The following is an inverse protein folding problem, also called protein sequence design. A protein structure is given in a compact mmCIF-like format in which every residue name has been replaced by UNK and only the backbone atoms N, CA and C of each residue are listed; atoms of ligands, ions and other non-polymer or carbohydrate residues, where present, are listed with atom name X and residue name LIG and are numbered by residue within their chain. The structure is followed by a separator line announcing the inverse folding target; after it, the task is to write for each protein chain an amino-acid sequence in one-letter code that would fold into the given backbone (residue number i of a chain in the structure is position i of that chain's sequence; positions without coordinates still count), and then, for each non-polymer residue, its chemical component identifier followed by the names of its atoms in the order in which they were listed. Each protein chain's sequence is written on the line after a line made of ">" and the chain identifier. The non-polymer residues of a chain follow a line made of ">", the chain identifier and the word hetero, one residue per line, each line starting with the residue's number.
data_IF_197386734812
#
_entry.id   IF_197386734812
#
_cell.length_a   1.000
_cell.length_b   1.000
_cell.length_c   1.000
_cell.angle_alpha   90.00
_cell.angle_beta   90.00
_cell.angle_gamma   90.00
#
_symmetry.space_group_name_H-M   'P 1'
#
loop_
_entity.id
_entity.type
_entity.pdbx_description
1 polymer ?
#
# COMPACT_ATOMS: atom_id res chain seq x y z
N UNK A 1 -33.45 -12.35 1.80
CA UNK A 1 -33.52 -10.90 2.07
C UNK A 1 -33.13 -10.31 3.32
N UNK A 2 -33.40 -11.08 4.72
CA UNK A 2 -33.43 -10.28 5.60
C UNK A 2 -32.20 -10.27 6.37
N UNK A 3 -31.69 -11.35 5.68
CA UNK A 3 -30.46 -12.19 6.63
C UNK A 3 -28.92 -11.04 5.60
N UNK A 4 -29.09 -10.91 4.57
CA UNK A 4 -28.33 -10.41 3.88
C UNK A 4 -28.38 -9.29 3.88
N UNK A 5 -29.35 -8.39 3.71
CA UNK A 5 -29.24 -6.95 4.57
C UNK A 5 -29.33 -6.47 6.38
N UNK A 6 -29.49 -7.67 6.84
CA UNK A 6 -28.53 -7.49 8.53
C UNK A 6 -27.26 -7.96 8.45
N UNK A 7 -26.80 -8.72 7.34
CA UNK A 7 -25.44 -8.88 7.30
C UNK A 7 -24.39 -7.86 6.82
N UNK A 8 -25.44 -7.12 5.90
CA UNK A 8 -24.54 -6.12 5.43
C UNK A 8 -24.60 -5.09 6.04
N UNK A 9 -25.70 -4.65 6.97
CA UNK A 9 -25.77 -3.64 7.78
C UNK A 9 -24.52 -3.87 9.41
N UNK A 10 -24.25 -4.97 9.74
CA UNK A 10 -23.58 -5.41 10.42
C UNK A 10 -22.31 -4.89 10.04
N UNK A 11 -21.89 -5.49 9.18
CA UNK A 11 -20.58 -5.27 8.04
C UNK A 11 -20.15 -4.11 7.66
N UNK A 12 -20.74 -2.82 7.23
CA UNK A 12 -20.93 -1.60 6.86
C UNK A 12 -20.14 -0.99 8.22
N UNK A 13 -20.58 -1.44 9.54
CA UNK A 13 -20.13 -0.92 11.06
C UNK A 13 -18.72 -1.44 11.07
N UNK A 14 -18.40 -2.38 10.59
CA UNK A 14 -17.41 -3.42 10.83
C UNK A 14 -15.85 -2.74 10.12
N UNK A 15 -16.49 -2.25 8.37
CA UNK A 15 -15.69 -1.74 7.67
C UNK A 15 -15.49 0.16 8.14
N UNK A 16 -16.04 0.69 8.86
CA UNK A 16 -15.99 2.11 8.61
C UNK A 16 -14.85 2.14 10.14
N UNK A 17 -15.43 1.20 10.83
CA UNK A 17 -13.98 0.98 12.29
C UNK A 17 -12.96 0.58 11.75
N UNK A 18 -12.68 -0.37 10.95
CA UNK A 18 -11.70 -0.24 9.68
C UNK A 18 -10.96 0.64 9.30
N UNK A 19 -11.68 1.77 8.55
CA UNK A 19 -11.31 2.85 7.81
C UNK A 19 -10.49 3.72 9.27
N UNK A 20 -11.00 3.39 10.41
CA UNK A 20 -10.53 4.49 11.61
C UNK A 20 -9.31 4.22 11.89
N UNK A 21 -9.09 2.67 11.90
CA UNK A 21 -7.76 2.06 11.99
C UNK A 21 -6.91 2.63 11.06
N UNK A 22 -7.02 1.98 9.59
CA UNK A 22 -6.58 2.78 8.48
C UNK A 22 -6.01 4.12 8.76
N UNK A 23 -7.05 5.30 9.11
CA UNK A 23 -6.75 6.90 9.24
C UNK A 23 -5.82 6.97 10.44
N UNK A 24 -6.05 6.04 11.90
CA UNK A 24 -4.90 6.06 13.23
C UNK A 24 -3.40 5.25 12.48
N UNK A 25 -3.30 4.84 11.87
CA UNK A 25 -2.02 4.31 11.51
C UNK A 25 -1.55 5.31 10.12
N UNK A 26 -2.39 5.70 9.19
CA UNK A 26 -1.92 6.99 8.53
C UNK A 26 -1.49 8.35 9.55
N UNK A 27 -2.10 8.42 10.44
CA UNK A 27 -2.00 9.86 11.30
C UNK A 27 -0.32 9.38 12.20
N UNK A 28 -0.34 8.38 12.37
CA UNK A 28 1.45 7.29 12.89
C UNK A 28 2.34 7.67 11.91
N UNK A 29 2.01 7.13 10.88
CA UNK A 29 3.66 7.51 9.57
C UNK A 29 3.50 9.66 9.81
N UNK A 30 3.02 9.87 9.91
CA UNK A 30 2.72 11.36 9.16
C UNK A 30 2.75 12.52 10.12
N UNK A 31 2.21 12.44 10.90
CA UNK A 31 1.64 13.48 11.84
C UNK A 31 1.91 13.27 13.19
N UNK A 32 1.79 11.98 14.04
CA UNK A 32 1.81 11.89 15.11
C UNK A 32 3.19 12.23 16.37
N UNK A 33 2.88 13.05 16.81
CA UNK A 33 4.33 12.72 17.67
C UNK A 33 5.00 11.92 18.26
N UNK A 34 6.09 11.81 17.92
CA UNK A 34 7.21 10.67 18.16
C UNK A 34 6.92 9.66 19.57
N UNK A 35 7.07 10.65 20.85
CA UNK A 35 6.50 10.68 21.92
C UNK A 35 5.21 9.46 22.20
N UNK A 36 4.38 9.84 21.74
CA UNK A 36 3.15 9.10 21.19
C UNK A 36 3.00 7.83 20.95
N UNK A 37 4.04 7.14 20.72
CA UNK A 37 4.19 5.75 20.01
C UNK A 37 3.77 4.60 21.18
N UNK A 38 4.34 4.70 22.76
CA UNK A 38 3.73 3.51 23.17
C UNK A 38 1.58 3.83 23.69
N UNK A 39 1.40 4.77 23.40
CA UNK A 39 0.03 4.92 23.76
C UNK A 39 -0.71 4.87 22.08
N UNK A 40 0.06 5.06 20.69
CA UNK A 40 -0.63 4.65 19.39
C UNK A 40 -0.79 3.29 20.03
N UNK A 41 0.26 2.10 20.34
CA UNK A 41 0.43 0.80 20.34
C UNK A 41 -0.80 0.23 21.45
N UNK A 42 -0.93 0.36 22.28
CA UNK A 42 -2.71 0.21 22.94
C UNK A 42 -3.90 0.43 22.20
N UNK A 43 -3.72 1.76 21.94
CA UNK A 43 -4.98 2.35 20.87
C UNK A 43 -5.13 1.36 19.61
N UNK A 44 -4.13 0.96 18.97
CA UNK A 44 -4.40 -0.16 17.56
C UNK A 44 -4.59 -1.75 18.54
N UNK A 45 -4.29 -2.00 19.44
CA UNK A 45 -4.32 -3.13 20.42
C UNK A 45 -5.70 -3.17 20.65
N UNK A 46 -6.77 -2.17 20.67
CA UNK A 46 -8.12 -2.10 21.30
C UNK A 46 -8.44 -1.84 20.61
N UNK A 47 -8.49 -1.55 19.18
CA UNK A 47 -9.21 -0.91 18.11
C UNK A 47 -8.97 -2.24 17.65
N UNK A 48 -8.47 -3.16 17.65
CA UNK A 48 -8.26 -4.81 16.92
C UNK A 48 -8.86 -5.29 17.97
N UNK A 49 -9.13 -5.58 19.18
CA UNK A 49 -9.55 -6.31 19.57
C UNK A 49 -11.42 -6.22 19.18
N UNK A 50 -11.59 -4.97 19.36
CA UNK A 50 -13.05 -4.49 19.07
C UNK A 50 -13.58 -4.91 17.59
N UNK A 51 -12.45 -5.01 16.12
CA UNK A 51 -12.14 -5.64 14.88
C UNK A 51 -12.66 -7.08 14.58
N UNK A 52 -11.90 -7.59 15.81
CA UNK A 52 -11.62 -9.16 15.63
C UNK A 52 -12.74 -9.79 16.47
N UNK A 53 -13.50 -9.24 17.55
CA UNK A 53 -14.79 -9.58 17.56
C UNK A 53 -15.85 -9.56 16.97
N UNK A 54 -16.05 -8.28 16.07
CA UNK A 54 -16.76 -7.92 15.20
C UNK A 54 -16.61 -9.21 14.03
N UNK A 55 -15.86 -9.58 13.57
CA UNK A 55 -15.07 -10.34 12.87
C UNK A 55 -15.09 -11.71 12.70
N UNK A 56 -15.50 -12.32 13.98
CA UNK A 56 -15.39 -13.55 14.70
C UNK A 56 -16.81 -13.58 14.87
N UNK A 57 -17.69 -12.36 15.14
CA UNK A 57 -19.36 -12.59 16.01
C UNK A 57 -19.95 -13.81 15.24
N UNK A 58 -20.16 -15.25 15.87
CA UNK A 58 -21.05 -15.79 15.73
C UNK A 58 -22.58 -15.68 14.68
N UNK A 59 -23.31 -14.44 14.97
CA UNK A 59 -24.29 -14.43 13.99
C UNK A 59 -23.85 -14.27 12.40
N UNK A 60 -22.97 -13.83 12.28
CA UNK A 60 -22.08 -13.67 10.91
C UNK A 60 -21.98 -15.03 10.30
N UNK A 61 -21.66 -16.37 11.06
CA UNK A 61 -22.08 -17.80 10.57
C UNK A 61 -23.64 -17.74 9.98
N UNK A 62 -24.73 -17.34 10.93
CA UNK A 62 -26.07 -17.87 10.97
C UNK A 62 -26.52 -17.07 9.56
N UNK A 63 -26.23 -15.83 9.49
CA UNK A 63 -26.24 -14.73 8.36
C UNK A 63 -25.43 -15.11 7.29
N UNK A 64 -24.41 -16.02 6.77
CA UNK A 64 -23.66 -16.22 5.46
C UNK A 64 -24.76 -17.34 5.21
N UNK A 65 -25.26 -18.18 6.38
CA UNK A 65 -25.42 -19.76 5.94
C UNK A 65 -27.08 -19.36 5.15
N UNK A 66 -27.80 -17.97 5.68
CA UNK A 66 -29.02 -18.00 5.15
C UNK A 66 -29.09 -16.92 4.46
N UNK A 67 -28.39 -16.29 3.99
CA UNK A 67 -28.14 -15.11 3.07
C UNK A 67 -28.61 -15.80 1.49
N UNK A 68 -29.13 -14.98 0.96
CA UNK A 68 -29.36 -14.85 -0.32
C UNK A 68 -29.01 -13.59 -1.02
N UNK A 69 -28.16 -13.22 -2.11
CA UNK A 69 -27.66 -12.36 -2.84
C UNK A 69 -28.55 -11.60 -3.74
N UNK A 70 -28.77 -10.28 -3.99
CA UNK A 70 -29.87 -9.84 -4.88
C UNK A 70 -29.36 -9.46 -6.03
N UNK A 71 -27.65 -9.73 -6.35
CA UNK A 71 -27.29 -9.46 -7.61
C UNK A 71 -25.42 -9.95 -7.47
N UNK A 72 -25.05 -9.99 -8.74
CA UNK A 72 -23.60 -10.21 -8.59
C UNK A 72 -22.69 -9.32 -7.49
N UNK A 73 -23.16 -8.66 -7.31
CA UNK A 73 -22.05 -7.70 -6.38
C UNK A 73 -22.51 -8.26 -5.07
N UNK A 74 -23.80 -8.48 -4.94
CA UNK A 74 -24.11 -9.16 -3.42
C UNK A 74 -23.76 -10.45 -3.60
N UNK A 75 -23.45 -11.21 -4.34
CA UNK A 75 -22.44 -12.54 -4.38
C UNK A 75 -21.07 -12.37 -4.06
N UNK A 76 -20.35 -11.73 -4.66
CA UNK A 76 -19.17 -10.72 -4.56
C UNK A 76 -19.25 -10.39 -3.21
N UNK A 77 -19.73 -9.61 -2.43
CA UNK A 77 -19.89 -9.79 -0.91
C UNK A 77 -19.82 -10.77 -0.25
N UNK A 78 -20.85 -11.96 -0.77
CA UNK A 78 -20.89 -12.65 0.30
C UNK A 78 -19.79 -13.73 0.26
N UNK A 79 -19.17 -14.15 -0.72
CA UNK A 79 -18.09 -14.45 -0.81
C UNK A 79 -16.80 -14.02 -0.18
N UNK A 80 -16.55 -12.60 -0.45
CA UNK A 80 -15.60 -11.89 0.36
C UNK A 80 -15.81 -12.16 1.82
N UNK A 81 -16.92 -11.92 2.40
CA UNK A 81 -17.18 -11.65 3.78
C UNK A 81 -17.19 -13.09 4.58
N UNK A 82 -17.25 -14.49 3.84
CA UNK A 82 -17.23 -15.81 4.14
C UNK A 82 -16.04 -15.85 4.11
N UNK A 83 -14.64 -15.75 2.96
CA UNK A 83 -13.85 -15.83 2.95
C UNK A 83 -13.12 -15.03 4.80
N UNK A 84 -13.15 -14.46 4.87
CA UNK A 84 -12.62 -13.09 5.59
C UNK A 84 -13.32 -13.52 7.52
N UNK A 85 -14.42 -14.36 7.45
CA UNK A 85 -14.79 -14.80 8.53
C UNK A 85 -13.78 -15.76 8.85
N UNK A 86 -13.97 -17.02 8.17
CA UNK A 86 -13.38 -18.23 8.78
C UNK A 86 -11.96 -17.82 8.61
N UNK A 87 -10.77 -17.05 7.81
CA UNK A 87 -9.83 -16.86 8.20
C UNK A 87 -9.82 -15.94 10.05
N UNK A 88 -10.60 -14.71 10.01
CA UNK A 88 -10.61 -14.58 10.99
C UNK A 88 -11.11 -15.27 12.64
N UNK A 89 -11.60 -16.34 11.81
CA UNK A 89 -11.79 -17.44 13.16
C UNK A 89 -11.05 -18.15 13.71
N UNK A 90 -9.73 -18.50 12.75
CA UNK A 90 -8.59 -18.89 13.24
C UNK A 90 -7.71 -18.48 14.04
N UNK A 91 -7.36 -16.91 13.62
CA UNK A 91 -6.75 -16.25 14.27
C UNK A 91 -6.87 -16.26 15.59
N UNK A 92 -6.27 -16.49 16.70
CA UNK A 92 -6.65 -16.27 18.20
C UNK A 92 -7.17 -14.57 18.08
N UNK A 93 -7.95 -13.74 19.20
CA UNK A 93 -7.83 -13.01 19.77
C UNK A 93 -6.43 -12.06 20.70
N UNK A 94 -6.12 -12.39 21.15
CA UNK A 94 -4.39 -12.32 21.69
C UNK A 94 -3.76 -12.05 20.59
N UNK A 95 -3.78 -12.79 19.75
CA UNK A 95 -2.57 -12.74 18.66
C UNK A 95 -2.71 -11.79 17.85
N UNK A 96 -3.90 -11.05 17.60
CA UNK A 96 -4.42 -10.10 16.82
C UNK A 96 -4.32 -8.95 17.09
N UNK A 97 -4.74 -9.20 18.56
CA UNK A 97 -4.10 -7.68 19.05
C UNK A 97 -2.93 -7.64 19.25
N UNK A 98 -1.91 -8.32 20.38
CA UNK A 98 -0.64 -8.41 20.03
C UNK A 98 0.37 -7.89 18.66
N UNK A 99 -0.31 -8.59 17.76
CA UNK A 99 0.31 -8.09 16.54
C UNK A 99 -0.16 -6.33 16.44
N UNK A 100 -1.20 -5.78 16.61
CA UNK A 100 -1.47 -4.66 16.03
C UNK A 100 -0.49 -3.87 16.89
N UNK A 101 -0.53 -4.49 18.55
CA UNK A 101 0.44 -3.55 19.29
C UNK A 101 2.07 -3.34 18.74
N UNK A 102 2.43 -4.92 18.55
CA UNK A 102 3.77 -4.90 18.02
C UNK A 102 4.26 -4.23 16.84
N UNK A 103 3.19 -4.19 15.99
CA UNK A 103 3.63 -4.03 14.70
C UNK A 103 3.61 -2.25 14.67
N UNK A 104 2.75 -1.73 15.16
CA UNK A 104 2.53 0.14 15.41
C UNK A 104 3.89 0.66 16.18
N UNK A 105 4.71 -0.24 17.24
CA UNK A 105 5.82 0.25 18.09
C UNK A 105 7.30 -0.20 16.80
N UNK A 106 6.43 -1.04 16.35
CA UNK A 106 7.92 -1.35 15.44
C UNK A 106 8.18 -0.55 14.75
N UNK A 107 6.88 0.13 13.97
CA UNK A 107 7.47 0.90 12.59
C UNK A 107 8.19 2.15 13.13
N UNK A 108 7.88 2.96 14.28
CA UNK A 108 8.55 4.05 15.50
C UNK A 108 10.24 3.65 15.23
N UNK A 109 10.17 2.50 15.72
CA UNK A 109 11.68 1.39 15.82
C UNK A 109 12.31 1.56 14.83
N UNK A 110 11.70 1.54 13.63
CA UNK A 110 12.21 1.08 12.29
C UNK A 110 12.92 2.54 11.63
N UNK A 111 11.63 3.18 11.96
CA UNK A 111 12.17 5.12 11.25
C UNK A 111 13.58 5.51 11.54
N UNK A 112 13.65 5.30 13.28
CA UNK A 112 14.38 5.39 14.24
C UNK A 112 15.73 4.96 13.68
N UNK A 113 15.77 3.39 13.78
CA UNK A 113 17.38 3.12 13.41
C UNK A 113 17.59 3.18 11.81
N UNK A 114 16.64 3.39 10.64
CA UNK A 114 16.77 3.82 9.57
C UNK A 114 17.47 5.05 9.36
N UNK A 115 16.80 5.91 10.54
CA UNK A 115 18.04 7.52 10.62
C UNK A 115 19.18 7.48 10.65
N UNK A 116 19.37 6.68 11.78
CA UNK A 116 20.85 6.15 12.40
C UNK A 116 21.41 5.22 11.41
N UNK A 117 20.89 4.89 10.13
CA UNK A 117 21.40 3.34 9.66
C UNK A 117 22.25 2.16 10.82
N UNK A 118 21.48 1.83 11.43
CA UNK A 118 21.54 1.15 13.10
C UNK A 118 20.49 -0.04 12.78
N UNK A 119 20.90 -1.00 12.16
CA UNK A 119 20.19 -2.36 11.66
C UNK A 119 20.04 -2.91 12.68
N UNK A 120 20.91 -2.84 13.40
CA UNK A 120 21.40 -4.16 14.76
C UNK A 120 20.14 -3.17 15.82
N UNK A 121 19.90 -2.46 16.06
CA UNK A 121 18.36 -1.71 16.70
C UNK A 121 17.48 -2.66 16.46
N UNK A 122 17.07 -2.37 15.63
CA UNK A 122 15.92 -2.89 14.47
C UNK A 122 15.64 -4.47 14.83
N UNK A 123 17.00 -4.97 14.75
CA UNK A 123 16.51 -6.60 14.77
C UNK A 123 15.86 -7.18 15.45
N UNK A 124 16.02 -7.34 17.11
CA UNK A 124 15.02 -7.77 17.96
C UNK A 124 13.83 -7.31 17.09
N UNK A 125 13.37 -6.32 17.32
CA UNK A 125 11.62 -5.76 16.86
C UNK A 125 11.64 -6.79 15.73
N UNK A 126 12.26 -6.61 14.85
CA UNK A 126 11.79 -7.39 13.55
C UNK A 126 11.40 -9.36 13.91
N UNK A 127 12.79 -9.75 14.71
CA UNK A 127 12.21 -10.61 15.24
C UNK A 127 11.30 -11.10 16.09
N UNK A 128 10.79 -10.34 16.85
CA UNK A 128 9.14 -10.27 17.26
C UNK A 128 8.31 -10.51 16.08
N UNK A 129 8.19 -9.66 15.58
CA UNK A 129 7.21 -9.12 14.54
C UNK A 129 6.71 -10.46 13.45
N UNK A 130 8.45 -11.23 12.89
CA UNK A 130 8.38 -12.52 12.74
C UNK A 130 8.04 -13.68 13.68
N UNK A 131 8.02 -13.64 14.72
CA UNK A 131 7.63 -14.67 15.88
C UNK A 131 5.80 -14.69 15.67
N UNK A 132 5.55 -13.37 15.98
CA UNK A 132 4.17 -13.26 15.56
C UNK A 132 3.37 -13.90 14.14
N UNK A 133 3.71 -13.16 13.13
CA UNK A 133 3.96 -13.31 11.67
C UNK A 133 3.82 -14.92 11.69
N UNK A 134 4.34 -15.95 12.23
CA UNK A 134 4.87 -17.58 12.05
C UNK A 134 3.40 -17.88 12.81
N UNK A 135 2.92 -17.28 13.98
CA UNK A 135 2.12 -17.70 14.55
C UNK A 135 1.10 -17.90 14.15
N UNK A 136 0.60 -16.64 13.45
CA UNK A 136 -0.62 -16.09 12.58
C UNK A 136 -0.53 -17.32 11.54
N UNK A 137 0.10 -17.43 10.97
CA UNK A 137 0.20 -18.15 9.53
C UNK A 137 0.18 -19.79 9.71
N UNK A 138 0.42 -20.03 10.80
CA UNK A 138 0.38 -21.69 11.27
C UNK A 138 -1.08 -21.87 11.93
N UNK A 139 -1.34 -20.88 12.43
CA UNK A 139 -2.79 -20.41 12.52
C UNK A 139 -3.78 -20.88 11.29
N UNK A 140 -3.53 -20.08 10.74
CA UNK A 140 -4.66 -19.45 9.40
C UNK A 140 -4.18 -20.90 8.17
N UNK A 141 -3.20 -21.71 8.40
CA UNK A 141 -2.92 -23.20 7.89
C UNK A 141 -3.70 -24.13 8.77
N UNK A 142 -4.17 -24.30 9.67
CA UNK A 142 -5.02 -25.48 10.25
C UNK A 142 -6.05 -25.81 9.24
N UNK A 143 -6.23 -27.17 8.86
CA UNK A 143 -7.65 -27.56 8.10
C UNK A 143 -7.18 -27.08 6.51
N UNK A 144 -6.21 -26.36 6.36
CA UNK A 144 -5.87 -26.52 4.61
C UNK A 144 -4.59 -27.28 4.66
N UNK A 145 -4.90 -27.39 2.53
CA UNK A 145 -3.65 -27.86 2.77
C UNK A 145 -2.09 -26.71 1.92
N UNK A 146 -2.35 -25.73 2.90
CA UNK A 146 -0.99 -24.38 2.43
C UNK A 146 -0.54 -24.86 4.09
N UNK A 147 0.81 -24.18 3.33
CA UNK A 147 1.75 -23.96 4.36
C UNK A 147 1.38 -22.66 5.02
N UNK A 148 2.37 -22.54 6.09
CA UNK A 148 2.21 -20.69 6.66
C UNK A 148 2.07 -19.77 5.70
N UNK A 149 3.18 -19.60 5.05
CA UNK A 149 3.94 -18.59 3.95
C UNK A 149 2.41 -18.45 3.01
N UNK A 150 2.23 -19.61 2.34
CA UNK A 150 0.80 -19.30 1.37
C UNK A 150 -0.66 -18.98 2.13
N UNK A 151 -0.65 -19.30 3.53
CA UNK A 151 -1.64 -19.36 4.39
C UNK A 151 -1.90 -17.60 4.46
N UNK A 152 -0.57 -16.94 4.89
CA UNK A 152 -0.22 -15.74 5.03
C UNK A 152 -0.89 -14.71 3.56
N UNK A 153 -0.17 -15.30 2.51
CA UNK A 153 -0.06 -14.95 0.97
C UNK A 153 -1.73 -14.57 0.23
N UNK A 154 -2.73 -15.63 1.37
CA UNK A 154 -3.77 -15.04 1.04
C UNK A 154 -4.74 -13.84 1.47
N UNK A 155 -4.55 -13.12 2.40
CA UNK A 155 -4.41 -11.62 2.85
C UNK A 155 -4.22 -10.67 1.96
N UNK A 156 -3.16 -11.18 1.01
CA UNK A 156 -2.72 -10.01 -0.38
C UNK A 156 -2.94 -10.45 -1.51
N UNK A 157 -3.18 -12.15 -2.28
CA UNK A 157 -3.21 -12.42 -2.92
C UNK A 157 -4.19 -13.15 -3.16
N UNK A 158 -5.40 -13.98 -3.05
CA UNK A 158 -6.09 -14.62 -3.03
C UNK A 158 -6.17 -15.65 -3.76
N UNK A 159 -6.10 -16.94 -3.72
CA UNK A 159 -6.16 -17.50 -4.72
C UNK A 159 -4.69 -17.72 -5.20
N UNK A 160 -3.52 -17.07 -4.82
CA UNK A 160 -2.36 -16.96 -4.75
C UNK A 160 -1.40 -18.34 -4.28
N UNK A 161 -0.61 -18.90 -4.89
CA UNK A 161 0.76 -20.02 -4.01
C UNK A 161 2.06 -19.09 -4.37
N UNK A 162 3.19 -20.03 -3.20
CA UNK A 162 4.49 -19.82 -3.83
C UNK A 162 4.73 -20.68 -4.92
N UNK A 163 4.86 -21.22 -5.26
CA UNK A 163 4.88 -22.23 -6.26
C UNK A 163 4.62 -21.69 -7.79
N UNK A 164 3.15 -21.19 -7.92
CA UNK A 164 3.11 -20.49 -9.20
C UNK A 164 3.75 -19.00 -9.60
N UNK A 165 4.17 -18.21 -8.23
CA UNK A 165 4.59 -17.12 -7.75
C UNK A 165 5.90 -17.42 -8.77
N UNK A 166 6.85 -18.90 -8.34
CA UNK A 166 8.16 -19.21 -8.25
C UNK A 166 8.71 -19.17 -9.76
N UNK A 167 7.51 -20.37 -10.19
CA UNK A 167 7.03 -20.73 -11.47
C UNK A 167 7.39 -18.84 -12.59
N UNK A 168 6.12 -18.51 -11.91
CA UNK A 168 6.26 -17.24 -13.18
C UNK A 168 7.36 -16.66 -12.90
N UNK A 169 8.19 -16.22 -11.86
CA UNK A 169 9.12 -15.35 -11.61
C UNK A 169 10.72 -16.25 -12.10
N UNK A 170 10.67 -17.45 -12.54
CA UNK A 170 11.57 -18.18 -13.19
C UNK A 170 12.05 -18.01 -14.76
N UNK A 171 10.22 -18.28 -15.04
CA UNK A 171 10.14 -17.66 -16.42
C UNK A 171 10.31 -16.15 -17.32
N UNK A 172 10.15 -15.07 -16.12
CA UNK A 172 10.62 -13.82 -16.40
C UNK A 172 12.36 -13.37 -16.29
N UNK A 173 12.66 -14.02 -14.96
CA UNK A 173 14.09 -13.60 -14.56
C UNK A 173 15.09 -13.46 -15.93
N UNK A 174 15.35 -14.86 -16.90
CA UNK A 174 16.42 -14.53 -17.73
C UNK A 174 16.28 -13.34 -18.63
N UNK A 175 14.82 -13.12 -19.12
CA UNK A 175 14.88 -12.12 -20.19
C UNK A 175 15.09 -10.62 -19.53
N UNK A 176 14.48 -10.32 -18.09
CA UNK A 176 14.80 -8.95 -16.88
C UNK A 176 16.55 -9.30 -16.88
N UNK A 177 16.98 -10.33 -16.96
CA UNK A 177 19.18 -10.30 -16.41
C UNK A 177 19.63 -9.35 -18.17
N UNK A 178 18.96 -10.24 -19.09
CA UNK A 178 19.17 -10.07 -20.53
C UNK A 178 18.92 -8.29 -20.95
N UNK A 179 18.11 -7.76 -20.41
CA UNK A 179 17.20 -6.54 -20.40
C UNK A 179 18.37 -5.60 -19.88
N UNK A 180 18.53 -6.07 -18.56
CA UNK A 180 19.45 -4.89 -17.27
C UNK A 180 20.60 -4.78 -17.66
N UNK A 181 21.67 -6.01 -18.15
CA UNK A 181 22.79 -6.02 -18.88
C UNK A 181 23.35 -5.15 -19.83
N UNK A 182 22.05 -5.74 -21.22
CA UNK A 182 21.59 -4.27 -22.14
C UNK A 182 21.98 -2.56 -21.92
N UNK A 183 21.26 -2.41 -21.16
CA UNK A 183 21.08 -1.21 -19.84
C UNK A 183 22.30 -0.47 -19.69
N UNK A 184 22.43 -1.65 -18.92
CA UNK A 184 24.01 -1.46 -18.08
C UNK A 184 25.01 -1.15 -19.19
N UNK A 185 24.99 -1.66 -20.29
CA UNK A 185 26.46 -1.29 -20.88
C UNK A 185 26.07 -0.47 -22.01
N UNK A 186 25.43 0.44 -22.27
CA UNK A 186 24.70 1.14 -22.52
C UNK A 186 25.10 2.58 -22.32
N UNK A 187 25.71 2.62 -21.55
CA UNK A 187 27.00 3.72 -20.45
C UNK A 187 26.27 4.43 -19.81
N UNK A 188 26.71 5.43 -19.08
CA UNK A 188 26.21 6.17 -17.91
C UNK A 188 25.24 7.29 -18.90
N UNK A 189 23.53 7.09 -17.82
CA UNK A 189 22.72 8.08 -17.79
C UNK A 189 23.30 9.27 -17.33
N UNK A 190 22.82 10.80 -18.06
CA UNK A 190 22.59 12.08 -17.46
C UNK A 190 21.99 12.18 -16.25
N UNK A 191 23.03 13.28 -15.09
CA UNK A 191 22.15 12.75 -14.13
C UNK A 191 21.54 14.63 -13.27
N UNK A 192 20.80 14.81 -13.10
CA UNK A 192 19.94 15.91 -12.16
C UNK A 192 20.81 16.60 -11.28
N UNK A 193 20.93 17.99 -11.69
CA UNK A 193 22.25 18.77 -10.48
C UNK A 193 21.57 19.88 -10.62
N UNK A 194 21.80 20.37 -9.32
CA UNK A 194 20.70 21.33 -8.83
C UNK A 194 20.61 21.60 -7.26
N UNK A 195 19.58 22.10 -6.53
CA UNK A 195 18.84 22.37 -5.57
C UNK A 195 17.53 22.54 -5.83
N UNK A 196 17.15 21.42 -4.96
CA UNK A 196 15.04 21.50 -5.81
C UNK A 196 14.64 21.24 -4.12
N UNK A 197 14.32 22.60 -3.77
CA UNK A 197 13.58 22.66 -2.44
C UNK A 197 12.37 22.33 -2.21
N UNK A 198 12.42 21.52 -0.93
CA UNK A 198 11.03 20.87 -0.55
C UNK A 198 9.45 21.47 -1.03
N UNK A 199 9.57 22.74 -0.33
CA UNK A 199 8.54 23.16 -0.78
C UNK A 199 8.20 23.57 -2.15
N UNK A 200 8.90 23.04 -3.23
CA UNK A 200 8.67 23.26 -4.77
C UNK A 200 8.47 22.06 -5.30
N UNK A 201 8.99 20.89 -4.58
CA UNK A 201 8.62 19.64 -5.22
C UNK A 201 7.57 18.79 -4.79
N UNK A 202 7.01 19.55 -3.56
CA UNK A 202 5.65 19.36 -3.04
C UNK A 202 4.69 19.97 -3.76
N UNK A 203 4.92 21.09 -4.17
CA UNK A 203 3.75 21.82 -4.95
C UNK A 203 3.82 21.13 -6.48
N UNK A 204 5.00 20.95 -7.17
CA UNK A 204 4.95 19.94 -8.13
C UNK A 204 4.56 19.08 -8.55
N UNK A 205 4.75 17.72 -6.86
CA UNK A 205 3.71 17.19 -7.04
C UNK A 205 2.31 16.95 -6.88
N UNK A 206 1.58 18.15 -6.06
CA UNK A 206 0.49 18.17 -6.20
C UNK A 206 0.07 18.68 -7.82
N UNK A 207 0.63 19.59 -8.21
CA UNK A 207 0.24 19.06 -9.87
C UNK A 207 0.36 18.19 -10.73
N UNK A 208 1.12 17.39 -10.37
CA UNK A 208 1.82 16.01 -10.95
C UNK A 208 0.42 14.91 -10.75
N UNK A 209 -0.28 14.84 -9.53
CA UNK A 209 -1.42 14.45 -9.22
C UNK A 209 -2.46 14.20 -9.46
N UNK A 210 -2.71 15.90 -9.34
CA UNK A 210 -3.92 16.72 -9.85
C UNK A 210 -4.10 16.21 -11.80
N UNK A 211 -2.72 16.22 -12.55
CA UNK A 211 -2.64 15.83 -14.00
C UNK A 211 -3.38 14.22 -13.89
N UNK A 212 -2.98 13.49 -12.84
CA UNK A 212 -3.11 12.07 -13.09
C UNK A 212 -4.00 11.32 -12.77
N UNK A 213 -5.28 12.94 -12.02
CA UNK A 213 -6.67 12.85 -11.94
C UNK A 213 -7.05 12.26 -9.76
N UNK A 214 -5.86 12.69 -9.48
CA UNK A 214 -6.04 12.33 -8.08
C UNK A 214 -6.87 13.30 -7.39
N UNK A 215 -8.27 12.83 -7.03
CA UNK A 215 -9.05 13.95 -6.34
C UNK A 215 -9.04 14.59 -5.48
N UNK A 216 -8.02 15.86 -5.33
CA UNK A 216 -7.74 16.12 -3.67
C UNK A 216 -9.02 16.77 -2.75
N UNK A 217 -10.51 16.51 -3.11
CA UNK A 217 -11.35 16.66 -2.37
C UNK A 217 -11.72 15.41 -1.22
N UNK A 218 -10.83 14.34 -2.06
CA UNK A 218 -11.27 13.31 -1.36
C UNK A 218 -9.38 12.58 -1.08
N UNK A 219 -8.83 13.44 -0.68
CA UNK A 219 -7.38 12.84 -0.28
C UNK A 219 -6.98 14.54 0.28
N UNK A 220 -5.47 13.67 0.42
CA UNK A 220 -4.41 14.76 0.96
C UNK A 220 -2.79 13.90 0.49
N UNK A 221 -2.18 14.96 0.54
CA UNK A 221 -0.49 14.38 -0.54
C UNK A 221 0.38 15.17 1.20
N UNK A 222 0.83 14.05 1.87
CA UNK A 222 2.02 14.35 2.97
C UNK A 222 3.58 13.91 2.91
N UNK A 223 4.08 13.91 3.70
CA UNK A 223 5.34 13.22 3.65
C UNK A 223 5.30 12.28 4.88
N UNK A 224 6.07 11.54 4.55
CA UNK A 224 6.42 10.23 5.58
C UNK A 224 7.89 9.84 5.56
N UNK A 225 8.04 8.68 6.18
CA UNK A 225 10.08 7.71 5.90
C UNK A 225 9.60 7.03 4.91
N UNK A 226 8.48 6.45 4.68
CA UNK A 226 8.03 5.67 3.08
C UNK A 226 7.10 6.56 2.62
N UNK A 227 7.22 6.17 1.64
CA UNK A 227 5.94 6.74 0.57
C UNK A 227 4.89 5.18 0.41
N UNK A 228 3.10 6.01 0.86
CA UNK A 228 2.31 4.53 0.62
C UNK A 228 0.99 5.60 0.23
N UNK A 229 0.29 4.73 -0.03
CA UNK A 229 -0.95 5.19 -0.28
C UNK A 229 -2.02 4.52 0.86
N UNK A 230 -2.69 5.09 1.71
CA UNK A 230 -3.90 4.87 2.72
C UNK A 230 -5.11 5.18 2.13
N UNK A 231 -6.55 4.20 2.71
CA UNK A 231 -7.74 4.74 2.77
C UNK A 231 -8.48 3.86 1.39
N UNK A 232 -9.69 4.50 1.39
CA UNK A 232 -10.24 4.11 0.30
C UNK A 232 -11.71 4.75 0.22
N UNK A 233 -11.91 4.73 -1.17
CA UNK A 233 -13.75 5.33 -1.71
C UNK A 233 -12.81 6.85 -1.20
N UNK A 234 -13.77 7.87 -0.11
CA UNK A 234 -13.95 8.68 -0.07
C UNK A 234 -13.02 9.83 0.84
N UNK A 235 -11.77 8.64 1.48
CA UNK A 235 -10.49 9.28 1.66
C UNK A 235 -9.31 8.35 1.73
N UNK A 236 -9.06 9.02 0.50
CA UNK A 236 -7.79 8.21 0.14
C UNK A 236 -6.91 8.76 0.11
N UNK A 237 -5.90 8.89 1.12
CA UNK A 237 -4.34 9.36 1.46
C UNK A 237 -2.96 9.03 0.53
N UNK A 238 -2.29 10.33 0.21
CA UNK A 238 -0.94 9.34 -0.48
C UNK A 238 0.52 10.03 0.15
N UNK A 239 1.29 9.69 0.55
CA UNK A 239 2.27 10.55 1.09
C UNK A 239 3.41 10.09 -0.03
N UNK A 240 4.32 10.96 0.27
CA UNK A 240 5.88 11.19 -0.52
C UNK A 240 7.18 11.52 0.63
N UNK A 241 8.39 11.42 -0.16
CA UNK A 241 9.56 11.36 0.40
C UNK A 241 10.22 12.34 -0.14
N UNK A 242 11.39 13.65 0.34
CA UNK A 242 11.81 14.45 -0.60
C UNK A 242 13.16 14.78 -0.24
N UNK A 243 14.04 14.56 -0.99
CA UNK A 243 15.40 15.02 -1.23
C UNK A 243 15.63 16.03 -1.74
N UNK A 244 16.65 16.82 -1.09
CA UNK A 244 16.80 18.13 -1.78
C UNK A 244 17.86 18.16 -3.19
N UNK A 245 18.05 17.13 -3.18
CA UNK A 245 19.37 16.69 -4.14
C UNK A 245 19.08 15.97 -5.38
N UNK A 246 17.72 15.03 -5.09
CA UNK A 246 17.12 14.08 -5.66
C UNK A 246 15.71 14.17 -5.92
N UNK A 247 14.97 15.27 -6.80
CA UNK A 247 13.76 15.44 -7.06
C UNK A 247 12.78 14.19 -7.70
N UNK A 248 13.61 12.90 -8.21
CA UNK A 248 12.93 12.05 -8.78
C UNK A 248 12.39 10.77 -7.81
N UNK A 249 12.94 11.20 -6.41
CA UNK A 249 12.37 10.63 -5.16
C UNK A 249 11.29 10.83 -5.09
N UNK A 250 10.71 12.17 -5.18
CA UNK A 250 9.89 12.80 -4.50
C UNK A 250 8.49 12.66 -5.69
N UNK A 251 8.91 12.96 -6.86
CA UNK A 251 8.24 13.05 -7.78
C UNK A 251 7.10 11.28 -8.31
N UNK A 252 8.97 10.63 -8.68
CA UNK A 252 7.84 8.96 -9.23
C UNK A 252 7.55 8.52 -7.49
N UNK A 253 7.79 8.59 -6.49
CA UNK A 253 6.61 8.26 -5.50
C UNK A 253 5.53 8.81 -5.35
N UNK A 254 5.38 10.23 -5.75
CA UNK A 254 3.89 10.43 -5.60
C UNK A 254 2.88 10.39 -6.90
N UNK A 255 3.95 9.52 -7.90
CA UNK A 255 3.42 8.96 -9.54
C UNK A 255 2.58 7.57 -8.71
N UNK A 256 3.74 7.04 -8.01
CA UNK A 256 3.47 5.82 -7.82
C UNK A 256 2.12 5.33 -6.53
N UNK A 257 1.83 6.51 -5.73
CA UNK A 257 1.22 6.54 -4.66
C UNK A 257 -0.45 6.70 -5.79
N UNK A 258 -0.29 7.89 -6.51
CA UNK A 258 -1.36 8.43 -7.16
C UNK A 258 -1.99 7.28 -7.69
N UNK A 259 -1.32 6.52 -8.20
CA UNK A 259 -1.88 4.79 -9.09
C UNK A 259 -2.23 4.24 -8.06
N UNK A 260 -1.55 4.07 -7.09
CA UNK A 260 -2.61 3.50 -5.80
C UNK A 260 -4.33 4.22 -5.88
N UNK A 261 -4.18 5.48 -5.34
CA UNK A 261 -4.77 6.11 -4.84
C UNK A 261 -6.31 6.35 -5.72
N UNK A 262 -6.03 6.49 -7.01
CA UNK A 262 -6.77 6.29 -8.09
C UNK A 262 -7.47 5.83 -8.74
N UNK A 263 -6.47 4.39 -8.04
CA UNK A 263 -7.39 2.79 -7.93
C UNK A 263 -8.67 3.53 -7.32
N UNK A 264 -8.26 3.32 -5.84
CA UNK A 264 -9.43 3.38 -4.60
C UNK A 264 -10.06 4.32 -4.73
N UNK A 265 -9.74 5.64 -5.24
CA UNK A 265 -10.74 6.46 -5.96
C UNK A 265 -11.86 6.39 -6.80
N UNK A 266 -11.39 5.29 -7.65
CA UNK A 266 -12.59 4.92 -9.11
C UNK A 266 -13.18 3.91 -8.73
N UNK A 267 -13.01 3.24 -7.54
CA UNK A 267 -14.26 2.48 -7.34
C UNK A 267 -15.64 2.95 -6.86
N UNK A 268 -16.65 2.10 -7.73
CA UNK A 268 -18.11 2.88 -7.33
C UNK A 268 -18.42 3.22 -6.00
N UNK A 269 -18.87 4.50 -5.59
CA UNK A 269 -19.06 4.96 -4.62
C UNK A 269 -20.74 4.18 -3.86
N UNK A 270 -21.54 3.27 -5.02
CA UNK A 270 -22.52 2.61 -4.33
C UNK A 270 -22.18 1.28 -3.48
N UNK A 271 -20.78 0.75 -3.23
CA UNK A 271 -20.08 -0.07 -2.57
C UNK A 271 -19.25 0.09 -1.70
N UNK A 272 -19.22 1.70 -1.28
CA UNK A 272 -18.44 2.18 -0.09
C UNK A 272 -19.30 0.98 1.69
N UNK A 273 -17.88 1.23 2.35
CA UNK A 273 -17.98 0.59 2.84
C UNK A 273 -18.81 -1.35 3.09
N UNK A 274 -18.52 -1.61 2.27
CA UNK A 274 -18.43 -3.06 1.54
C UNK A 274 -17.06 -4.05 1.22
N UNK A 275 -17.03 -5.41 1.52
CA UNK A 275 -15.96 -5.96 0.90
C UNK A 275 -15.54 -5.93 -0.42
N UNK A 276 -16.01 -4.94 -1.46
CA UNK A 276 -15.89 -4.99 -2.61
C UNK A 276 -15.85 -3.27 -3.11
N UNK A 277 -15.96 -2.53 -2.21
CA UNK A 277 -15.62 -1.37 -1.79
C UNK A 277 -14.42 -0.71 -1.77
N UNK A 278 -13.19 -1.79 -2.39
CA UNK A 278 -11.97 -1.33 -2.00
C UNK A 278 -11.01 -1.86 -2.85
N UNK A 279 -9.88 -2.14 -3.53
CA UNK A 279 -8.97 -2.91 -4.27
C UNK A 279 -8.97 -3.79 -4.00
N UNK A 280 -8.66 -5.01 -4.69
CA UNK A 280 -8.91 -6.39 -4.48
C UNK A 280 -8.07 -7.61 -4.55
N UNK A 281 -6.97 -6.60 -5.05
CA UNK A 281 -5.81 -7.40 -4.30
C UNK A 281 -4.47 -6.79 -4.41
N UNK A 282 -3.09 -7.43 -3.43
CA UNK A 282 -1.87 -6.23 -4.17
C UNK A 282 -1.02 -6.54 -4.81
N UNK A 283 -1.20 -7.16 -6.08
CA UNK A 283 -0.73 -7.52 -7.70
C UNK A 283 -1.25 -6.84 -8.50
N UNK A 284 -2.55 -6.56 -8.12
CA UNK A 284 -4.10 -5.81 -8.97
C UNK A 284 -3.56 -4.47 -8.57
N UNK A 285 -3.62 -3.86 -7.38
CA UNK A 285 -3.04 -2.75 -6.52
C UNK A 285 -2.17 -1.95 -7.56
N UNK A 286 -0.72 -2.74 -7.04
CA UNK A 286 0.65 -2.56 -7.76
C UNK A 286 0.70 -2.48 -9.42
N UNK A 287 -0.30 -3.28 -10.01
CA UNK A 287 -0.08 -3.29 -11.62
C UNK A 287 -0.71 -1.51 -12.00
N UNK A 288 -1.59 -0.96 -11.01
CA UNK A 288 -2.25 0.42 -11.50
C UNK A 288 -1.10 1.24 -11.04
N UNK A 289 -0.69 1.47 -10.01
CA UNK A 289 0.51 1.96 -9.18
C UNK A 289 1.66 2.09 -10.19
N UNK A 290 2.33 0.40 -10.86
CA UNK A 290 3.10 0.58 -11.70
C UNK A 290 2.40 1.22 -12.95
N UNK A 291 1.33 0.53 -13.70
CA UNK A 291 0.91 1.68 -15.22
C UNK A 291 1.38 3.27 -15.13
N UNK A 292 0.86 3.65 -13.95
CA UNK A 292 1.24 5.24 -13.88
C UNK A 292 2.53 5.69 -13.55
N UNK A 293 3.81 5.14 -12.52
CA UNK A 293 5.20 5.18 -12.67
C UNK A 293 6.04 4.89 -13.54
N UNK A 294 5.72 3.69 -14.36
CA UNK A 294 6.58 3.18 -15.13
C UNK A 294 5.84 3.67 -16.48
N UNK A 295 4.97 3.28 -16.84
CA UNK A 295 4.30 2.84 -18.65
C UNK A 295 4.06 4.91 -18.52
N UNK A 296 3.30 5.39 -18.22
CA UNK A 296 3.00 6.94 -18.13
C UNK A 296 3.77 7.46 -17.42
N UNK A 297 4.13 7.50 -16.27
CA UNK A 297 5.46 8.44 -16.21
C UNK A 297 6.52 8.52 -16.20
N UNK A 298 7.16 7.46 -16.39
CA UNK A 298 8.47 7.40 -17.97
C UNK A 298 8.64 7.03 -18.83
N UNK A 299 6.93 7.37 -19.71
CA UNK A 299 7.42 7.39 -21.47
C UNK A 299 8.03 9.06 -21.78
N UNK A 300 8.35 8.92 -23.09
CA UNK A 300 8.94 9.99 -23.75
C UNK A 300 8.74 11.45 -23.75
N UNK A 301 6.96 11.20 -23.96
CA UNK A 301 6.13 12.25 -23.95
C UNK A 301 5.62 12.52 -22.94
N UNK A 302 5.74 11.79 -21.40
CA UNK A 302 5.28 12.69 -20.29
C UNK A 302 7.04 13.08 -19.61
N UNK A 303 8.27 12.73 -20.00
CA UNK A 303 9.00 13.20 -19.79
C UNK A 303 9.56 14.50 -20.20
N UNK A 304 9.02 14.69 -21.82
CA UNK A 304 8.99 16.00 -22.03
C UNK A 304 8.21 16.86 -21.50
N UNK A 305 6.97 17.14 -21.43
CA UNK A 305 6.08 17.43 -20.33
C UNK A 305 6.74 17.77 -19.14
N UNK A 306 7.20 16.97 -18.37
CA UNK A 306 7.95 16.91 -17.23
C UNK A 306 9.06 18.03 -16.96
N UNK A 307 10.49 17.74 -18.21
CA UNK A 307 11.25 18.24 -18.29
C UNK A 307 11.12 19.90 -17.98
N UNK A 308 10.01 20.30 -19.01
CA UNK A 308 9.83 21.57 -19.33
C UNK A 308 9.29 22.55 -17.70
N UNK A 309 8.02 21.56 -17.02
CA UNK A 309 7.51 21.94 -15.70
C UNK A 309 9.22 22.07 -14.57
N UNK A 310 9.62 20.96 -14.74
CA UNK A 310 10.78 20.97 -13.66
C UNK A 310 12.01 22.08 -13.77
N UNK A 311 11.75 22.69 -15.51
CA UNK A 311 12.85 23.85 -15.32
C UNK A 311 12.49 25.53 -15.40
N UNK A 312 10.66 25.20 -15.14
CA UNK A 312 9.66 26.52 -15.38
C UNK A 312 10.24 26.95 -13.38
N UNK A 313 9.90 25.74 -12.65
CA UNK A 313 9.81 25.61 -11.15
C UNK A 313 11.29 25.69 -10.88
N UNK A 314 12.42 25.01 -11.11
CA UNK A 314 13.56 25.09 -10.46
C UNK A 314 14.56 25.86 -10.94
N UNK A 315 14.40 26.46 -12.61
CA UNK A 315 15.27 26.77 -13.57
C UNK A 315 16.23 25.53 -13.52
N UNK A 316 17.73 25.99 -14.07
CA UNK A 316 18.76 25.05 -14.45
C UNK A 316 18.60 23.24 -13.95
N UNK A 317 18.53 22.55 -13.93
CA UNK A 317 18.18 21.36 -13.11
C UNK A 317 19.57 20.58 -13.98
N UNK A 318 20.71 20.83 -14.50
CA UNK A 318 21.79 20.24 -15.10
C UNK A 318 21.30 19.71 -16.41
N UNK A 319 20.30 19.21 -17.35
CA UNK A 319 20.46 18.71 -18.28
C UNK A 319 20.14 19.24 -19.25
N UNK A 320 20.48 19.37 -20.68
CA UNK A 320 20.13 20.33 -21.49
C UNK A 320 19.48 19.78 -22.57
N UNK A 321 18.51 19.01 -22.51
CA UNK A 321 17.58 18.53 -23.30
C UNK A 321 16.70 17.46 -22.96
N UNK A 322 15.12 18.04 -23.59
CA UNK A 322 14.48 16.53 -23.33
C UNK A 322 15.07 14.86 -23.20
N UNK A 323 15.43 15.03 -24.44
CA UNK A 323 16.25 13.45 -24.41
C UNK A 323 17.24 13.18 -23.27
N UNK A 324 18.02 13.64 -23.03
CA UNK A 324 18.77 14.00 -21.74
C UNK A 324 17.96 13.67 -20.75
N UNK A 325 16.98 14.06 -20.28
CA UNK A 325 16.08 14.44 -19.02
C UNK A 325 15.48 12.75 -18.96
N UNK A 326 14.61 12.32 -20.12
CA UNK A 326 14.51 11.07 -20.51
C UNK A 326 15.72 10.11 -20.13
N UNK A 327 16.61 9.85 -20.43
CA UNK A 327 17.45 9.10 -20.00
C UNK A 327 18.14 9.48 -18.83
N UNK A 328 18.05 10.26 -18.21
CA UNK A 328 18.34 10.92 -17.00
C UNK A 328 17.41 9.62 -15.78
N UNK A 329 15.78 10.20 -16.26
CA UNK A 329 14.41 9.60 -15.71
C UNK A 329 14.56 7.80 -15.76
N UNK A 330 15.39 7.17 -16.91
CA UNK A 330 14.97 6.01 -17.30
C UNK A 330 16.40 5.44 -17.22
N UNK A 331 17.72 6.21 -16.04
CA UNK A 331 18.61 5.25 -15.78
C UNK A 331 17.83 3.94 -14.90
N UNK A 332 18.99 3.21 -15.45
CA UNK A 332 19.15 1.66 -14.71
C UNK A 332 20.69 1.45 -13.95
N UNK A 333 20.54 1.58 -12.51
CA UNK A 333 21.60 1.48 -11.87
C UNK A 333 21.60 -0.22 -11.29
N UNK A 334 22.55 -0.26 -10.79
CA UNK A 334 23.00 -1.29 -9.41
C UNK A 334 22.51 -1.01 -8.29
N UNK A 335 21.25 -1.26 -7.56
CA UNK A 335 21.46 -1.04 -5.56
C UNK A 335 22.41 -1.68 -4.98
#
# INVERSE_FOLDING_TARGET
>A
MPAYDDLMAFQRTTEALGQVAGRTGWDQETVMPRGSAPQRAEEMAALEEVLHARRTDPRLGDWLDEAHAPDAAGDANLRELRRSYHRNLKVPANLASELARVTSLAQGHWASARAAEDTAAFLPVLAEVVRLRREEGAALAVGTNMDAYDALMQDYEPGGNADDMATMFDAMRPRLLAIRERALAAGKAPTLSGHFPQADQMALSREIATAFGYDFTRGRLDLAVHPFSSGSGLDVRITTRVDEDDPFNCIYSAIHEVGHATYEQGVDATHLLTPIGRGVSMGVHESQSRSYENQMGRSEAYCGWLYGRMRDVFGDIGVGSERDFYRAVNAVGSG
#
